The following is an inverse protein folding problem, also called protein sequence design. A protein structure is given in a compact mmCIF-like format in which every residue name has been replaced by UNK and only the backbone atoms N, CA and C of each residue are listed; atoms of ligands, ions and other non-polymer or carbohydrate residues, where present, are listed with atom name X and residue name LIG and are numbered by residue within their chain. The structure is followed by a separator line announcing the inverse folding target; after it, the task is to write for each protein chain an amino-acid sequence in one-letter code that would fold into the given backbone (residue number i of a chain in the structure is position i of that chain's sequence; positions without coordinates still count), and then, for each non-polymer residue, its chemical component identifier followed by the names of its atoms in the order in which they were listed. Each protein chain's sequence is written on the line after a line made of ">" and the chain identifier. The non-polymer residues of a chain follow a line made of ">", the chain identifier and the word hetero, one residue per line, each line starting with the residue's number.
data_IF_308893810325
#
_entry.id   IF_308893810325
#
_cell.length_a   1.000
_cell.length_b   1.000
_cell.length_c   1.000
_cell.angle_alpha   90.00
_cell.angle_beta   90.00
_cell.angle_gamma   90.00
#
_symmetry.space_group_name_H-M   'P 1'
#
loop_
_entity.id
_entity.type
_entity.pdbx_description
1 polymer ?
#
# COMPACT_ATOMS: atom_id res chain seq x y z
N UNK A 1 -34.05 11.71 -33.76
CA UNK A 1 -34.19 11.65 -32.13
C UNK A 1 -32.98 11.12 -31.58
N UNK A 2 -31.81 11.44 -31.76
CA UNK A 2 -30.88 11.30 -31.21
C UNK A 2 -29.93 12.40 -30.74
N UNK A 3 -30.29 12.77 -29.13
CA UNK A 3 -29.29 14.15 -28.71
C UNK A 3 -29.38 13.82 -26.78
N UNK A 4 -29.14 12.84 -26.38
CA UNK A 4 -28.67 12.21 -25.43
C UNK A 4 -27.58 12.11 -24.76
N UNK A 5 -26.44 11.95 -25.27
CA UNK A 5 -25.38 11.23 -25.07
C UNK A 5 -23.90 12.29 -24.61
N UNK A 6 -24.60 13.56 -24.70
CA UNK A 6 -23.08 14.81 -24.42
C UNK A 6 -23.37 14.91 -23.31
N UNK A 7 -23.87 15.01 -22.24
CA UNK A 7 -23.88 15.15 -20.83
C UNK A 7 -23.48 14.19 -19.54
N UNK A 8 -23.10 12.98 -19.61
CA UNK A 8 -22.28 12.03 -19.31
C UNK A 8 -20.60 12.51 -18.65
N UNK A 9 -20.14 12.91 -19.52
CA UNK A 9 -18.75 13.04 -19.14
C UNK A 9 -18.62 14.47 -18.27
N UNK A 10 -19.70 15.35 -18.14
CA UNK A 10 -19.82 16.56 -17.27
C UNK A 10 -20.31 16.09 -15.67
N UNK A 11 -21.22 14.74 -15.67
CA UNK A 11 -21.67 14.29 -14.12
C UNK A 11 -20.35 13.50 -13.72
N UNK A 12 -19.73 12.71 -14.49
CA UNK A 12 -18.16 12.32 -14.34
C UNK A 12 -17.16 12.99 -13.55
N UNK A 13 -16.99 14.49 -14.09
CA UNK A 13 -16.22 15.07 -13.66
C UNK A 13 -16.58 15.88 -12.36
N UNK A 14 -17.70 16.29 -12.13
CA UNK A 14 -18.24 16.56 -10.74
C UNK A 14 -18.05 15.55 -9.70
N UNK A 15 -18.16 14.16 -10.01
CA UNK A 15 -17.95 13.14 -8.66
C UNK A 15 -16.38 13.14 -8.19
N UNK A 16 -15.69 13.75 -9.30
CA UNK A 16 -14.50 13.67 -8.45
C UNK A 16 -13.63 14.46 -7.96
N UNK A 17 -14.70 15.86 -8.15
CA UNK A 17 -14.21 17.16 -7.29
C UNK A 17 -14.78 17.16 -6.08
N UNK A 18 -16.30 16.12 -5.40
CA UNK A 18 -16.58 16.19 -3.92
C UNK A 18 -15.91 15.28 -3.16
N UNK A 19 -14.36 15.15 -3.69
CA UNK A 19 -13.79 14.20 -2.53
C UNK A 19 -12.04 14.60 -2.37
N UNK A 20 -12.02 15.68 -3.34
CA UNK A 20 -10.84 16.47 -2.62
C UNK A 20 -11.31 17.16 -1.45
N UNK A 21 -12.51 17.96 -1.54
CA UNK A 21 -12.68 18.31 -0.34
C UNK A 21 -12.85 17.67 1.23
N UNK A 22 -12.98 16.08 1.16
CA UNK A 22 -12.85 15.29 2.48
C UNK A 22 -11.42 15.46 2.91
N UNK A 23 -10.07 15.97 1.90
CA UNK A 23 -8.92 15.71 2.39
C UNK A 23 -8.23 16.97 2.54
N UNK A 24 -9.00 18.14 2.14
CA UNK A 24 -9.08 19.19 1.57
C UNK A 24 -9.64 20.07 2.68
N UNK A 25 -10.98 19.81 3.33
CA UNK A 25 -11.68 19.96 4.54
C UNK A 25 -11.07 19.80 6.04
N UNK A 26 -10.28 18.71 5.87
CA UNK A 26 -9.66 18.25 7.02
C UNK A 26 -7.92 18.76 6.88
N UNK A 27 -7.69 19.87 6.06
CA UNK A 27 -6.26 20.36 5.91
C UNK A 27 -5.17 19.73 5.05
N UNK A 28 -5.35 18.44 4.74
CA UNK A 28 -4.49 18.12 4.10
C UNK A 28 -5.12 18.25 2.28
N UNK A 29 -3.27 18.21 2.22
CA UNK A 29 -3.13 18.50 0.37
C UNK A 29 -2.45 17.50 -0.41
N UNK A 30 -3.00 17.16 -1.50
CA UNK A 30 -2.59 15.89 -2.13
C UNK A 30 -1.74 16.62 -3.43
N UNK A 31 -0.57 16.04 -3.43
CA UNK A 31 -0.12 15.88 -4.78
C UNK A 31 -0.01 15.07 -5.51
N UNK A 32 -0.13 14.75 -6.45
CA UNK A 32 0.19 13.78 -7.56
C UNK A 32 1.24 13.19 -8.84
N UNK A 33 1.99 12.57 -8.53
CA UNK A 33 2.87 12.26 -9.81
C UNK A 33 2.44 10.61 -10.65
N UNK A 34 2.26 10.63 -11.52
CA UNK A 34 1.52 9.24 -12.37
C UNK A 34 1.62 8.62 -11.05
N UNK A 35 1.62 7.34 -11.03
CA UNK A 35 1.06 6.31 -9.77
C UNK A 35 1.26 6.56 -8.44
N UNK A 36 1.90 7.53 -7.61
CA UNK A 36 2.19 7.89 -6.37
C UNK A 36 1.29 9.24 -5.97
N UNK A 37 0.80 9.76 -4.79
CA UNK A 37 0.02 10.65 -4.67
C UNK A 37 1.04 10.37 -2.84
N UNK A 38 1.53 12.12 -3.13
CA UNK A 38 1.98 12.94 -1.77
C UNK A 38 1.25 13.50 -0.92
N UNK A 39 0.70 13.01 0.50
CA UNK A 39 0.07 13.63 1.18
C UNK A 39 0.59 14.75 2.45
N UNK A 40 0.36 15.82 2.66
CA UNK A 40 0.84 16.99 3.03
C UNK A 40 0.25 17.49 4.06
N UNK A 41 0.19 18.21 4.73
CA UNK A 41 -0.13 19.08 5.77
C UNK A 41 0.48 20.14 5.58
N UNK A 42 0.32 21.37 6.44
CA UNK A 42 1.13 22.49 6.40
C UNK A 42 2.04 22.34 7.97
N UNK A 43 2.72 22.92 8.46
CA UNK A 43 3.14 23.14 9.39
C UNK A 43 3.25 24.12 10.20
N UNK A 44 3.77 24.54 10.89
CA UNK A 44 3.74 25.82 11.78
C UNK A 44 3.26 26.97 11.35
N UNK A 45 4.77 27.21 10.03
CA UNK A 45 5.02 28.42 9.45
C UNK A 45 4.12 28.48 7.68
N UNK A 46 2.98 27.45 7.95
CA UNK A 46 2.39 26.91 6.65
C UNK A 46 3.39 26.57 5.37
N UNK A 47 4.45 25.77 5.63
CA UNK A 47 4.95 25.19 4.76
C UNK A 47 4.58 23.51 4.77
N UNK A 48 4.55 23.10 3.27
CA UNK A 48 4.12 22.20 3.53
C UNK A 48 5.11 20.97 3.45
N UNK A 49 4.66 20.06 4.65
CA UNK A 49 5.09 19.26 4.99
C UNK A 49 4.31 17.23 4.60
N UNK A 50 5.36 16.60 4.36
CA UNK A 50 4.58 15.16 3.23
C UNK A 50 4.77 14.34 4.97
N UNK A 51 3.43 14.33 4.92
CA UNK A 51 3.23 12.63 6.23
C UNK A 51 2.93 11.70 5.47
N UNK A 52 2.15 11.26 4.50
CA UNK A 52 2.16 10.12 3.65
C UNK A 52 2.43 10.19 2.16
N UNK A 53 3.10 9.00 1.70
CA UNK A 53 3.13 8.29 0.50
C UNK A 53 2.45 7.44 0.08
N UNK A 54 2.09 7.36 -0.91
CA UNK A 54 0.92 6.02 -1.43
C UNK A 54 1.14 6.16 -3.09
N UNK A 55 1.81 4.81 -3.18
CA UNK A 55 1.63 4.35 -4.42
C UNK A 55 0.81 3.20 -4.97
N UNK A 56 0.51 3.17 -6.21
CA UNK A 56 -0.95 2.49 -6.44
C UNK A 56 -0.41 1.55 -7.99
N UNK A 57 0.11 0.49 -7.84
CA UNK A 57 0.78 -0.62 -9.09
C UNK A 57 -0.64 -1.00 -9.43
N UNK A 58 -1.41 -1.07 -10.55
CA UNK A 58 -2.45 -1.53 -10.74
C UNK A 58 -2.11 -2.91 -11.51
N UNK A 59 -0.89 -3.15 -11.95
CA UNK A 59 -0.57 -4.25 -12.81
C UNK A 59 -0.32 -5.71 -11.78
N UNK A 60 0.21 -5.12 -10.58
CA UNK A 60 0.26 -5.90 -9.69
C UNK A 60 -0.96 -5.89 -8.33
N UNK A 61 -2.25 -5.53 -8.24
CA UNK A 61 -2.64 -5.11 -7.47
C UNK A 61 -2.41 -4.57 -6.18
N UNK A 62 -1.44 -4.30 -6.02
CA UNK A 62 -0.77 -3.50 -4.64
C UNK A 62 -0.92 -2.23 -4.56
N UNK A 63 -0.65 -1.64 -3.59
CA UNK A 63 -0.87 -0.01 -2.70
C UNK A 63 0.80 -0.31 -1.79
N UNK A 64 1.34 1.03 -2.09
CA UNK A 64 3.15 1.29 -1.20
C UNK A 64 2.41 1.70 -0.75
N UNK A 65 2.69 2.07 1.09
CA UNK A 65 2.40 3.13 1.87
C UNK A 65 4.02 3.09 2.30
N UNK A 66 4.18 4.86 2.33
CA UNK A 66 5.43 5.30 3.27
C UNK A 66 5.10 6.10 4.00
N UNK A 67 4.50 5.95 5.57
CA UNK A 67 4.79 6.86 6.41
C UNK A 67 5.97 7.84 6.51
N UNK A 68 5.69 8.98 6.76
CA UNK A 68 6.85 9.69 6.62
C UNK A 68 6.30 10.50 8.55
N UNK A 69 7.69 11.02 9.14
CA UNK A 69 7.42 11.47 10.62
C UNK A 69 6.06 11.91 10.88
N UNK A 70 5.20 12.01 11.77
CA UNK A 70 4.41 11.95 12.10
C UNK A 70 4.01 12.53 13.43
N UNK A 71 5.07 13.05 14.31
CA UNK A 71 5.02 13.58 15.58
C UNK A 71 3.89 14.93 15.49
N UNK A 72 4.44 15.82 14.21
CA UNK A 72 3.54 16.80 14.01
C UNK A 72 1.87 16.05 13.35
N UNK A 73 1.71 15.22 12.79
CA UNK A 73 -0.02 14.93 12.75
C UNK A 73 -0.80 14.79 14.33
N UNK A 74 0.19 14.18 15.03
CA UNK A 74 -0.31 13.41 16.00
C UNK A 74 -1.17 14.37 17.27
N UNK A 75 -0.74 15.99 17.28
CA UNK A 75 -1.50 17.27 17.49
C UNK A 75 -2.43 17.54 17.11
N UNK A 76 -2.89 17.18 15.96
CA UNK A 76 -3.76 17.65 15.18
C UNK A 76 -5.44 16.94 15.55
N UNK A 77 -6.51 18.28 16.00
CA UNK A 77 -8.37 17.79 15.99
C UNK A 77 -8.39 17.14 15.13
N UNK A 78 -8.03 17.50 13.86
CA UNK A 78 -8.48 17.26 12.61
C UNK A 78 -8.37 16.14 11.77
N UNK A 79 -6.96 15.15 12.51
CA UNK A 79 -6.91 14.24 11.87
C UNK A 79 -7.66 12.89 10.99
N UNK A 80 -6.90 12.52 10.15
CA UNK A 80 -7.92 11.32 9.55
C UNK A 80 -6.80 10.35 9.86
N UNK A 81 -7.48 9.03 9.97
CA UNK A 81 -7.23 7.66 9.97
C UNK A 81 -6.67 7.44 8.58
N UNK A 82 -5.18 6.80 8.65
CA UNK A 82 -4.31 6.29 7.54
C UNK A 82 -5.68 5.34 6.57
N UNK A 83 -6.66 4.54 7.00
CA UNK A 83 -7.65 4.31 5.92
C UNK A 83 -8.90 5.06 5.68
N UNK A 84 -8.91 6.22 6.28
CA UNK A 84 -10.05 7.45 5.70
C UNK A 84 -9.00 8.49 4.49
N UNK A 85 -7.74 8.54 4.55
CA UNK A 85 -7.00 9.20 3.28
C UNK A 85 -6.61 8.45 2.18
N UNK A 86 -6.32 6.61 2.34
CA UNK A 86 -6.10 5.75 1.48
C UNK A 86 -7.49 5.68 0.84
N UNK A 87 -8.95 5.52 1.19
CA UNK A 87 -10.25 5.39 0.96
C UNK A 87 -10.57 6.83 -0.03
N UNK A 88 -9.72 7.69 0.76
CA UNK A 88 -10.32 9.39 -0.48
C UNK A 88 -9.78 8.78 -1.59
N UNK A 89 -7.89 8.59 -1.58
CA UNK A 89 -7.11 8.79 -2.80
C UNK A 89 -7.61 7.47 -3.50
N UNK A 90 -7.78 6.33 -2.67
CA UNK A 90 -8.46 5.12 -3.63
C UNK A 90 -9.38 5.44 -4.68
N UNK A 91 -10.66 5.98 -4.02
CA UNK A 91 -11.84 6.51 -4.86
C UNK A 91 -11.32 7.55 -5.97
N UNK A 92 -10.42 8.37 -5.52
CA UNK A 92 -10.08 9.22 -7.12
C UNK A 92 -9.42 8.75 -7.74
N UNK A 93 -8.96 7.78 -7.98
CA UNK A 93 -8.52 6.88 -8.83
C UNK A 93 -9.18 5.86 -9.45
N UNK A 94 -10.81 5.98 -9.10
CA UNK A 94 -11.52 4.65 -9.23
C UNK A 94 -11.25 3.31 -8.75
N UNK A 95 -9.73 3.13 -8.26
CA UNK A 95 -9.70 1.78 -7.48
C UNK A 95 -10.59 1.26 -6.59
N UNK A 96 -10.76 0.22 -6.71
CA UNK A 96 -11.87 -0.75 -5.97
C UNK A 96 -10.56 -1.51 -4.76
N UNK A 97 -11.34 -1.37 -3.28
CA UNK A 97 -10.67 -2.54 -2.87
C UNK A 97 -10.66 -3.78 -2.76
N UNK A 98 -11.43 -4.61 -3.30
CA UNK A 98 -11.71 -5.49 -4.16
C UNK A 98 -10.46 -5.99 -4.74
N UNK A 99 -10.06 -5.77 -5.56
CA UNK A 99 -8.64 -5.44 -6.65
C UNK A 99 -7.31 -5.34 -6.43
N UNK A 100 -7.69 -5.17 -4.83
CA UNK A 100 -6.35 -5.02 -4.15
C UNK A 100 -5.80 -6.46 -3.45
N UNK A 101 -4.56 -6.79 -3.91
CA UNK A 101 -4.22 -8.55 -3.44
C UNK A 101 -3.12 -7.57 -2.24
N UNK A 102 -2.22 -7.05 -2.46
CA UNK A 102 -0.90 -6.64 -1.45
C UNK A 102 -1.33 -5.12 -0.69
N UNK A 103 -0.69 -5.00 0.03
CA UNK A 103 -0.68 -3.34 0.78
C UNK A 103 1.36 -4.00 1.26
N UNK A 104 1.28 -2.85 0.71
CA UNK A 104 3.15 -2.78 0.96
C UNK A 104 3.62 -1.79 1.89
N UNK A 105 4.12 -1.80 3.43
CA UNK A 105 4.57 -0.51 4.11
C UNK A 105 6.09 -0.81 4.42
N UNK A 106 6.60 0.52 3.99
CA UNK A 106 8.27 0.61 4.35
C UNK A 106 7.84 1.05 5.69
N UNK A 107 9.34 0.37 6.31
CA UNK A 107 9.65 0.06 7.63
C UNK A 107 10.60 1.41 8.42
N UNK A 108 10.90 2.23 7.45
CA UNK A 108 12.33 3.24 7.65
C UNK A 108 12.18 4.27 8.76
N UNK A 109 11.01 4.60 9.24
CA UNK A 109 11.14 5.30 10.18
C UNK A 109 9.93 4.75 11.56
N UNK A 110 9.72 3.52 11.67
CA UNK A 110 9.36 2.82 12.40
C UNK A 110 9.83 1.84 13.41
N UNK A 111 10.74 2.28 14.33
CA UNK A 111 12.29 1.64 15.12
C UNK A 111 11.09 0.49 16.08
N UNK A 112 10.17 0.22 16.34
CA UNK A 112 9.75 -0.71 17.14
C UNK A 112 9.67 -1.87 16.05
N UNK A 113 9.32 -1.50 14.81
CA UNK A 113 8.52 -2.68 13.70
C UNK A 113 9.94 -3.43 13.22
N UNK A 114 11.03 -2.17 12.99
CA UNK A 114 12.38 -2.26 12.28
C UNK A 114 13.59 -3.44 13.32
N UNK A 115 13.08 -3.25 14.83
CA UNK A 115 13.15 -4.11 15.92
C UNK A 115 12.96 -5.61 15.75
N UNK A 116 11.23 -5.23 15.26
CA UNK A 116 10.80 -7.12 15.57
C UNK A 116 11.05 -7.24 13.98
N UNK A 117 11.63 -7.10 13.09
CA UNK A 117 11.57 -7.88 11.98
C UNK A 117 13.11 -8.06 11.67
N UNK A 118 14.66 -7.49 12.58
CA UNK A 118 15.79 -8.05 12.77
C UNK A 118 15.51 -8.84 14.11
N UNK A 119 14.83 -9.23 14.63
CA UNK A 119 14.54 -9.98 15.21
C UNK A 119 13.89 -11.68 14.91
N UNK A 120 13.07 -11.44 14.16
CA UNK A 120 12.84 -12.31 13.06
C UNK A 120 13.47 -13.05 12.41
N UNK A 121 14.49 -11.94 11.72
CA UNK A 121 15.55 -12.78 10.78
C UNK A 121 16.46 -13.40 11.83
N UNK A 122 17.24 -12.27 12.60
CA UNK A 122 17.72 -13.25 13.82
C UNK A 122 17.52 -14.24 14.00
N UNK A 123 16.52 -14.63 14.56
CA UNK A 123 15.70 -16.28 15.39
C UNK A 123 16.07 -17.27 13.70
N UNK A 124 15.92 -16.60 12.79
CA UNK A 124 15.91 -17.68 11.56
C UNK A 124 16.87 -17.59 10.79
N UNK A 125 18.16 -17.27 11.27
CA UNK A 125 19.45 -17.18 10.82
C UNK A 125 19.56 -16.84 9.83
N UNK A 126 19.06 -15.47 9.16
CA UNK A 126 18.79 -14.91 7.76
C UNK A 126 19.79 -14.14 7.78
N UNK A 127 20.02 -13.65 6.77
CA UNK A 127 21.08 -12.30 5.78
C UNK A 127 19.82 -11.32 6.24
N UNK A 128 19.91 -10.30 6.30
CA UNK A 128 19.52 -8.80 6.05
C UNK A 128 18.49 -8.84 4.82
N UNK A 129 19.19 -9.38 3.62
CA UNK A 129 18.60 -9.22 2.12
C UNK A 129 17.86 -10.05 1.99
N UNK A 130 17.55 -11.47 2.99
CA UNK A 130 17.19 -12.73 2.92
C UNK A 130 15.38 -12.27 3.45
N UNK A 131 14.45 -12.79 2.17
CA UNK A 131 12.89 -12.89 2.43
C UNK A 131 12.33 -13.62 3.32
N UNK A 132 11.07 -13.15 4.18
CA UNK A 132 10.97 -14.10 5.45
C UNK A 132 9.17 -14.48 5.02
N UNK A 133 8.88 -15.44 4.92
CA UNK A 133 6.81 -15.78 4.52
C UNK A 133 6.71 -15.92 6.01
N UNK A 134 5.69 -15.60 6.08
CA UNK A 134 4.97 -15.70 7.51
C UNK A 134 3.48 -16.01 7.48
N UNK A 135 3.28 -17.14 7.56
CA UNK A 135 1.64 -17.57 6.93
C UNK A 135 0.83 -17.70 8.55
N UNK A 136 -0.33 -17.95 9.06
CA UNK A 136 -1.22 -17.92 10.02
C UNK A 136 -0.44 -19.42 10.60
N UNK A 137 -0.63 -19.07 12.14
CA UNK A 137 0.15 -20.39 12.59
C UNK A 137 1.63 -19.91 12.87
N UNK A 138 2.39 -19.62 12.19
CA UNK A 138 3.58 -19.38 12.75
C UNK A 138 3.61 -18.59 14.06
N UNK A 139 4.94 -19.10 14.56
CA UNK A 139 5.15 -17.79 16.03
C UNK A 139 5.32 -16.64 15.59
N UNK A 140 6.12 -16.18 14.90
CA UNK A 140 6.06 -14.96 14.22
C UNK A 140 4.95 -14.00 14.25
N UNK A 141 4.12 -14.43 13.62
CA UNK A 141 2.47 -14.38 13.47
C UNK A 141 1.88 -13.79 14.57
N UNK A 142 1.71 -13.97 15.18
CA UNK A 142 1.58 -12.80 16.41
C UNK A 142 2.09 -11.76 16.91
N UNK A 143 3.46 -11.77 16.32
CA UNK A 143 4.33 -10.51 17.06
C UNK A 143 3.87 -9.48 15.91
N UNK A 144 3.78 -9.71 14.82
CA UNK A 144 3.21 -9.07 13.50
C UNK A 144 1.80 -8.46 13.64
N UNK A 145 0.72 -9.16 14.27
CA UNK A 145 -0.54 -9.26 14.32
C UNK A 145 -0.72 -7.88 15.18
N UNK A 146 0.73 -7.61 16.17
CA UNK A 146 0.15 -6.28 17.06
C UNK A 146 0.89 -5.29 16.64
N UNK A 147 1.39 -5.38 15.29
CA UNK A 147 1.64 -3.68 14.78
C UNK A 147 0.63 -2.97 13.96
N UNK A 148 0.90 -1.89 14.34
CA UNK A 148 0.12 -0.69 13.42
C UNK A 148 -0.13 -1.39 11.57
N UNK A 149 0.98 -1.46 11.15
CA UNK A 149 0.96 -2.09 9.92
C UNK A 149 0.23 -3.08 9.46
N UNK A 150 0.20 -4.05 10.19
CA UNK A 150 -0.95 -5.19 10.31
C UNK A 150 -2.23 -4.75 10.61
N UNK A 151 -2.60 -4.09 11.37
CA UNK A 151 -3.64 -2.78 11.61
C UNK A 151 -4.56 -2.35 10.50
N UNK A 152 -3.61 -1.24 10.20
CA UNK A 152 -3.22 -0.95 9.02
C UNK A 152 -3.90 -1.17 7.73
N UNK A 153 -3.01 -2.42 7.46
CA UNK A 153 -3.17 -2.95 6.31
C UNK A 153 -4.64 -3.83 6.18
N UNK A 154 -5.14 -4.52 7.57
CA UNK A 154 -6.31 -5.29 8.02
C UNK A 154 -7.57 -4.00 7.52
N UNK A 155 -7.08 -3.15 7.96
CA UNK A 155 -8.35 -2.13 7.79
C UNK A 155 -8.56 -1.09 6.14
N UNK A 156 -7.45 -0.78 5.38
CA UNK A 156 -7.41 -0.84 4.18
C UNK A 156 -7.84 -2.06 3.28
N UNK A 157 -7.62 -3.28 3.52
CA UNK A 157 -8.32 -3.99 2.61
C UNK A 157 -9.86 -4.75 3.10
N UNK A 158 -10.23 -4.00 4.45
CA UNK A 158 -11.31 -4.81 4.89
C UNK A 158 -11.61 -6.21 4.78
N UNK A 159 -10.56 -7.11 5.36
CA UNK A 159 -10.02 -8.61 5.58
C UNK A 159 -8.77 -8.74 6.60
N UNK A 160 -8.77 -9.74 7.18
CA UNK A 160 -6.94 -10.14 7.64
C UNK A 160 -6.13 -10.66 6.51
N UNK A 161 -4.77 -10.43 6.29
CA UNK A 161 -4.02 -10.74 5.22
C UNK A 161 -4.01 -12.52 5.51
N UNK A 162 -3.59 -13.18 4.56
CA UNK A 162 -3.25 -14.60 4.62
C UNK A 162 -1.95 -14.97 4.89
N UNK A 163 -1.24 -14.43 4.08
CA UNK A 163 0.24 -13.88 4.04
C UNK A 163 1.03 -12.90 4.44
N UNK A 164 2.25 -12.95 5.41
CA UNK A 164 3.07 -11.65 5.23
C UNK A 164 4.37 -12.08 5.04
N UNK A 165 4.57 -10.83 3.94
CA UNK A 165 6.28 -10.94 3.45
C UNK A 165 7.04 -10.04 4.07
N UNK A 166 8.30 -10.43 4.80
CA UNK A 166 9.15 -9.31 4.92
C UNK A 166 9.93 -9.81 3.97
N UNK A 167 10.51 -8.08 3.18
CA UNK A 167 11.55 -8.03 2.55
C UNK A 167 12.83 -6.85 2.70
N UNK A 168 14.04 -7.03 1.89
CA UNK A 168 14.46 -5.62 2.09
C UNK A 168 14.71 -5.07 0.27
N UNK A 169 14.61 -3.88 0.16
CA UNK A 169 14.74 -3.30 -1.01
C UNK A 169 15.85 -2.14 -0.59
N UNK A 170 16.66 -1.89 -2.02
CA UNK A 170 17.74 -0.90 -1.62
C UNK A 170 16.65 0.26 -2.53
N UNK A 171 17.20 1.33 -1.74
CA UNK A 171 16.74 2.83 -2.25
C UNK A 171 17.49 3.84 -2.01
N UNK A 172 17.42 4.55 -3.43
CA UNK A 172 18.81 5.32 -3.54
C UNK A 172 17.73 6.63 -3.48
N UNK A 173 18.74 7.63 -2.26
CA UNK A 173 17.66 9.08 -2.35
C UNK A 173 18.94 9.84 -1.82
N UNK A 174 19.43 10.91 -2.38
CA UNK A 174 20.22 12.18 -2.51
C UNK A 174 21.58 11.75 -2.59
N UNK A 175 21.66 10.72 -3.80
CA UNK A 175 22.74 10.14 -4.35
C UNK A 175 23.20 8.67 -3.03
N UNK A 176 23.00 8.58 -2.24
CA UNK A 176 22.91 7.51 -1.35
C UNK A 176 22.21 6.51 -0.98
N UNK A 177 22.63 5.26 -1.18
CA UNK A 177 21.91 3.93 -1.51
C UNK A 177 21.62 3.55 0.01
N UNK A 178 20.53 2.90 0.48
CA UNK A 178 20.12 2.27 1.77
C UNK A 178 19.26 1.83 1.42
N UNK A 179 19.24 0.69 2.65
CA UNK A 179 18.09 -1.03 2.54
C UNK A 179 17.01 -0.44 3.84
N UNK A 180 16.04 -0.30 3.15
CA UNK A 180 14.66 -0.33 3.71
C UNK A 180 14.03 -1.71 3.40
N UNK A 181 14.20 -1.83 4.43
CA UNK A 181 12.43 -3.22 5.23
C UNK A 181 11.47 -2.76 4.78
N UNK A 182 10.17 -4.00 4.55
CA UNK A 182 9.26 -4.16 4.27
C UNK A 182 8.66 -5.27 4.55
N UNK A 183 7.01 -4.89 4.74
CA UNK A 183 5.67 -5.61 5.60
C UNK A 183 5.09 -5.57 4.33
N UNK A 184 4.81 -6.44 3.75
CA UNK A 184 4.01 -6.91 2.44
C UNK A 184 3.01 -8.05 3.26
N UNK A 185 1.84 -7.46 2.98
CA UNK A 185 0.59 -8.17 3.18
C UNK A 185 0.17 -8.38 2.21
N UNK A 186 -0.56 -9.93 2.13
CA UNK A 186 -0.87 -10.35 1.30
C UNK A 186 -2.68 -10.66 1.50
N UNK A 187 -3.64 -10.84 0.59
CA UNK A 187 -5.14 -10.94 1.04
C UNK A 187 -5.01 -11.82 -0.26
N UNK A 188 -5.95 -13.00 0.20
CA UNK A 188 -6.82 -13.98 -0.99
C UNK A 188 -7.78 -13.28 -1.38
N UNK A 189 -8.01 -12.88 -2.97
CA UNK A 189 -9.58 -12.92 -3.06
C UNK A 189 -10.58 -13.79 -2.31
N UNK A 190 -11.75 -13.16 -1.96
CA UNK A 190 -12.84 -13.85 -1.87
C UNK A 190 -13.44 -14.76 -2.73
N UNK A 191 -12.98 -16.10 -2.93
CA UNK A 191 -13.37 -16.88 -3.30
C UNK A 191 -15.10 -16.22 -4.12
N UNK A 192 -15.54 -15.82 -5.20
CA UNK A 192 -16.87 -15.50 -5.59
C UNK A 192 -17.33 -16.68 -5.91
N UNK A 193 -17.57 -17.93 -5.25
CA UNK A 193 -18.97 -18.87 -5.00
C UNK A 193 -19.46 -18.53 -6.34
N UNK A 194 -18.84 -19.19 -7.89
CA UNK A 194 -20.19 -19.56 -8.86
C UNK A 194 -21.20 -19.98 -8.22
N UNK A 195 -22.26 -19.08 -8.19
CA UNK A 195 -23.42 -19.64 -7.37
C UNK A 195 -23.94 -20.37 -8.25
N UNK A 196 -23.33 -21.35 -9.67
CA UNK A 196 -24.16 -21.90 -10.73
C UNK A 196 -25.05 -22.85 -9.87
N UNK A 197 -26.56 -22.73 -10.42
CA UNK A 197 -27.00 -23.84 -9.98
C UNK A 197 -27.12 -24.88 -9.67
N UNK A 198 -27.90 -25.45 -8.58
CA UNK A 198 -27.65 -26.45 -7.90
C UNK A 198 -28.12 -27.81 -8.43
N UNK A 199 -27.47 -28.36 -9.79
CA UNK A 199 -27.67 -29.51 -10.19
C UNK A 199 -26.54 -30.65 -9.71
N UNK A 200 -27.33 -31.68 -8.92
CA UNK A 200 -26.51 -32.45 -7.79
C UNK A 200 -25.97 -33.77 -9.10
N UNK A 201 -24.96 -33.77 -8.25
CA UNK A 201 -24.11 -34.85 -8.82
C UNK A 201 -22.65 -35.46 -8.28
N UNK A 202 -23.10 -36.22 -7.35
CA UNK A 202 -22.06 -36.80 -6.71
C UNK A 202 -21.11 -37.59 -6.86
N UNK A 203 -19.63 -37.13 -7.20
CA UNK A 203 -18.33 -37.51 -6.82
C UNK A 203 -17.72 -37.48 -6.89
N UNK A 204 -16.56 -37.68 -6.03
CA UNK A 204 -14.97 -37.82 -5.78
C UNK A 204 -14.19 -36.51 -6.56
N UNK A 205 -13.45 -35.83 -5.88
CA UNK A 205 -12.38 -34.91 -6.21
C UNK A 205 -11.24 -34.80 -5.43
N UNK A 206 -9.95 -35.36 -6.25
CA UNK A 206 -8.84 -35.57 -5.35
C UNK A 206 -8.65 -33.81 -5.48
N UNK A 207 -7.45 -34.52 -3.84
CA UNK A 207 -7.06 -32.76 -3.11
C UNK A 207 -5.68 -32.46 -4.29
N UNK A 208 -6.22 -31.55 -5.12
CA UNK A 208 -4.67 -30.60 -5.93
C UNK A 208 -4.18 -30.24 -4.53
N UNK A 209 -2.85 -30.68 -4.60
CA UNK A 209 -2.24 -29.90 -3.81
C UNK A 209 -1.36 -28.64 -4.74
N UNK A 210 -1.26 -27.50 -3.26
CA UNK A 210 -1.33 -26.47 -3.68
C UNK A 210 -0.23 -25.80 -4.80
N UNK A 211 0.01 -25.10 -6.25
CA UNK A 211 0.95 -24.53 -6.62
C UNK A 211 1.40 -23.28 -6.19
N UNK A 212 1.87 -23.06 -4.75
CA UNK A 212 1.98 -22.36 -3.65
C UNK A 212 3.40 -21.95 -4.02
N UNK A 213 4.15 -22.38 -4.76
CA UNK A 213 6.05 -21.72 -4.97
C UNK A 213 6.17 -21.19 -6.30
N UNK A 214 5.56 -21.32 -7.03
CA UNK A 214 5.69 -20.54 -8.70
C UNK A 214 5.18 -19.05 -8.34
N UNK A 215 4.38 -18.42 -7.31
CA UNK A 215 3.59 -17.12 -7.46
C UNK A 215 4.76 -16.07 -6.57
N UNK A 216 5.54 -16.69 -5.72
CA UNK A 216 6.69 -16.01 -4.96
C UNK A 216 7.98 -15.63 -5.89
N UNK A 217 7.78 -16.77 -6.79
CA UNK A 217 9.35 -16.37 -7.43
C UNK A 217 8.60 -15.58 -8.46
N UNK A 218 7.39 -15.70 -9.06
CA UNK A 218 6.85 -14.03 -10.11
C UNK A 218 6.82 -13.17 -9.49
N UNK A 219 7.02 -12.84 -8.14
CA UNK A 219 7.08 -11.32 -7.65
C UNK A 219 8.30 -11.17 -7.48
N UNK A 220 8.87 -11.83 -6.98
CA UNK A 220 10.71 -11.43 -6.53
C UNK A 220 11.08 -11.04 -8.23
N UNK A 221 10.88 -11.79 -9.76
CA UNK A 221 11.01 -11.13 -10.62
C UNK A 221 10.47 -9.94 -11.46
N UNK A 222 8.93 -9.32 -10.91
CA UNK A 222 8.04 -8.52 -11.80
C UNK A 222 8.74 -7.23 -10.55
N UNK A 223 8.76 -7.48 -9.18
CA UNK A 223 8.57 -5.94 -8.60
C UNK A 223 10.01 -5.69 -8.76
N UNK A 224 11.28 -6.05 -8.38
CA UNK A 224 12.32 -5.81 -7.86
C UNK A 224 12.51 -4.96 -9.36
N UNK A 225 12.48 -5.05 -10.39
CA UNK A 225 12.92 -3.72 -11.34
C UNK A 225 12.25 -2.17 -11.68
N UNK A 226 10.47 -2.56 -10.82
CA UNK A 226 9.47 -1.69 -11.18
C UNK A 226 10.28 -0.91 -9.94
N UNK A 227 10.26 -1.39 -8.51
CA UNK A 227 10.52 -0.03 -7.55
C UNK A 227 12.32 0.35 -7.39
N UNK A 228 13.47 -1.00 -8.08
CA UNK A 228 14.47 0.20 -8.08
C UNK A 228 14.09 0.74 -9.25
N UNK A 229 13.95 1.16 -10.42
CA UNK A 229 13.62 1.93 -11.10
C UNK A 229 13.01 3.29 -10.68
N UNK A 230 12.60 3.10 -9.13
CA UNK A 230 12.41 4.60 -9.55
C UNK A 230 13.28 5.59 -8.35
N UNK A 231 14.53 5.93 -9.13
CA UNK A 231 14.79 7.18 -8.97
C UNK A 231 13.76 8.25 -9.89
N UNK A 232 12.54 7.96 -10.23
CA UNK A 232 11.69 8.59 -10.44
C UNK A 232 10.98 9.40 -9.60
N UNK A 233 10.79 8.10 -8.25
CA UNK A 233 9.84 8.45 -6.58
C UNK A 233 10.90 10.24 -6.52
N UNK A 234 12.12 9.83 -6.72
CA UNK A 234 13.04 10.74 -5.61
C UNK A 234 12.47 12.07 -6.82
N UNK A 235 12.82 11.96 -8.16
CA UNK A 235 12.40 13.18 -9.04
C UNK A 235 11.20 13.90 -8.82
N UNK A 236 10.17 12.70 -8.08
CA UNK A 236 8.91 13.36 -7.64
C UNK A 236 8.55 13.87 -6.81
N UNK A 237 9.22 13.38 -5.58
CA UNK A 237 9.33 13.82 -4.32
C UNK A 237 10.17 15.25 -4.11
N UNK A 238 11.06 15.74 -5.00
CA UNK A 238 11.34 16.83 -5.33
C UNK A 238 10.68 17.86 -5.64
N UNK A 239 10.44 17.33 -6.75
CA UNK A 239 8.82 18.00 -7.99
C UNK A 239 7.52 18.84 -6.94
N UNK A 240 7.16 17.05 -6.26
CA UNK A 240 6.05 17.40 -4.89
C UNK A 240 6.89 18.59 -3.87
N UNK A 241 7.77 18.72 -3.48
CA UNK A 241 8.50 18.93 -2.94
C UNK A 241 8.18 20.74 -2.85
N UNK A 242 8.62 20.79 -4.29
CA UNK A 242 9.01 22.24 -4.79
C UNK A 242 10.82 23.00 -4.79
N UNK A 243 11.20 21.94 -4.76
CA UNK A 243 12.78 21.93 -4.87
C UNK A 243 12.94 21.76 -6.43
N UNK A 244 12.93 23.06 -6.97
CA UNK A 244 12.81 23.16 -8.30
C UNK A 244 14.66 23.10 -8.27
N UNK A 245 14.95 22.13 -9.62
CA UNK A 245 16.20 22.30 -9.26
C UNK A 245 17.04 23.86 -9.95
N UNK A 246 17.57 24.37 -9.42
CA UNK A 246 18.24 26.10 -9.79
C UNK A 246 19.63 26.00 -10.74
#
# INVERSE_FOLDING_TARGET
>A
MRFLTTLLPLALSLLSLSQATILDDHGYMVKTLENFDGVFISDENGDPEMVYGIGFYPSDKAVALRIFDNEQESGRKHKLELSQIYNAIAKARGWKREDLEWVVFETSDDQPTMELISDIRNNRKLDSMEHVSIKPGNADWKEIFGTNSFQQAAMIKGSSPDTILIRAIQRTMLEMTYQVDCLCFHFVAPEIGTQEDKESTSATGKQTENSGGDREEEWDEKWEPEWEAEGEDEAALRVLSGEAEE
#
